data_IF_699883463145
#
_entry.id   IF_699883463145
#
_cell.length_a   1.000
_cell.length_b   1.000
_cell.length_c   1.000
_cell.angle_alpha   90.00
_cell.angle_beta   90.00
_cell.angle_gamma   90.00
#
_symmetry.space_group_name_H-M   'P 1'
#
loop_
_entity.id
_entity.type
_entity.pdbx_description
1 polymer ?
#
# COMPACT_ATOMS: atom_id res chain seq x y z
N UNK A 1 -18.15 -2.12 -2.08
CA UNK A 1 -16.84 -2.30 -1.73
C UNK A 1 -16.27 -0.85 -1.54
N UNK A 2 -15.90 -0.80 -0.63
CA UNK A 2 -15.11 0.93 -0.16
C UNK A 2 -13.45 0.36 -0.66
N UNK A 3 -13.41 1.94 -1.40
CA UNK A 3 -11.85 1.99 -1.82
C UNK A 3 -10.87 1.44 -1.22
N UNK A 4 -11.54 1.39 0.40
CA UNK A 4 -9.95 0.88 1.08
C UNK A 4 -10.03 -0.78 1.59
N UNK A 5 -11.43 -1.48 0.97
CA UNK A 5 -11.19 -2.61 0.79
C UNK A 5 -10.93 -3.03 -0.04
N UNK A 6 -10.87 -2.27 -1.35
CA UNK A 6 -10.55 -2.68 -2.35
C UNK A 6 -8.62 -2.76 -2.52
N UNK A 7 -8.19 -1.48 -2.23
CA UNK A 7 -7.04 -1.41 -1.51
C UNK A 7 -6.43 -2.22 -0.97
N UNK A 8 -6.93 -3.02 0.27
CA UNK A 8 -6.40 -4.16 0.79
C UNK A 8 -6.27 -5.20 0.48
N UNK A 9 -7.18 -5.96 -0.12
CA UNK A 9 -7.45 -6.87 -1.29
C UNK A 9 -5.82 -6.95 -2.27
N UNK A 10 -6.14 -5.65 -2.87
CA UNK A 10 -4.79 -5.53 -4.12
C UNK A 10 -3.50 -5.53 -3.17
N UNK A 11 -3.13 -5.06 -2.13
CA UNK A 11 -2.07 -5.28 -1.32
C UNK A 11 -1.55 -7.18 -0.97
N UNK A 12 -3.06 -7.48 -0.78
CA UNK A 12 -2.81 -9.02 -0.33
C UNK A 12 -2.57 -9.66 -1.22
N UNK A 13 -2.91 -9.21 -2.80
CA UNK A 13 -2.45 -10.22 -3.64
C UNK A 13 -1.06 -10.17 -4.13
N UNK A 14 -0.26 -8.74 -4.01
CA UNK A 14 1.05 -8.40 -4.35
C UNK A 14 1.63 -8.85 -3.48
N UNK A 15 1.26 -9.08 -1.98
CA UNK A 15 1.67 -9.35 -1.07
C UNK A 15 2.55 -11.48 -1.45
N UNK A 16 1.23 -11.93 -1.76
CA UNK A 16 1.41 -13.12 -2.29
C UNK A 16 2.60 -13.21 -3.34
N UNK A 17 2.70 -12.35 -4.06
CA UNK A 17 3.42 -12.34 -5.47
C UNK A 17 5.20 -12.17 -5.42
N UNK A 18 5.18 -11.09 -3.91
CA UNK A 18 6.66 -10.59 -3.24
C UNK A 18 7.01 -12.05 -2.49
N UNK A 19 6.64 -12.51 -1.81
CA UNK A 19 6.78 -13.88 -1.10
C UNK A 19 7.22 -14.68 -2.22
N UNK A 20 6.37 -15.24 -3.05
CA UNK A 20 6.79 -16.28 -4.12
C UNK A 20 8.08 -16.00 -4.17
N UNK A 21 8.06 -14.48 -4.93
CA UNK A 21 9.71 -14.02 -5.54
C UNK A 21 10.60 -13.58 -4.69
N UNK A 22 10.52 -13.93 -2.62
CA UNK A 22 11.70 -13.66 -2.23
C UNK A 22 12.30 -12.25 -2.58
N UNK A 23 11.12 -10.69 -2.76
CA UNK A 23 11.95 -10.04 -2.69
C UNK A 23 11.68 -9.53 -0.88
N UNK A 24 12.18 -9.54 0.34
CA UNK A 24 12.03 -9.12 1.19
C UNK A 24 11.69 -8.01 1.60
N UNK A 25 12.82 -7.18 1.26
CA UNK A 25 12.41 -5.81 1.43
C UNK A 25 10.96 -5.11 1.14
N UNK A 26 10.52 -5.42 0.05
CA UNK A 26 8.78 -5.34 -0.35
C UNK A 26 7.68 -6.08 0.05
N UNK A 27 8.53 -7.30 0.48
CA UNK A 27 7.21 -8.09 1.47
C UNK A 27 6.95 -7.50 2.55
N UNK A 28 8.01 -6.94 3.40
CA UNK A 28 8.34 -6.41 4.73
C UNK A 28 7.34 -4.96 4.82
N UNK A 29 7.77 -3.84 3.68
CA UNK A 29 7.02 -3.16 3.10
C UNK A 29 5.78 -2.87 3.09
N UNK A 30 5.08 -4.23 2.17
CA UNK A 30 3.46 -4.03 2.33
C UNK A 30 3.06 -4.93 3.50
N UNK A 31 3.28 -5.72 4.30
CA UNK A 31 2.63 -5.94 5.64
C UNK A 31 2.82 -4.69 6.63
N UNK A 32 3.60 -4.11 6.60
CA UNK A 32 3.09 -2.55 6.87
C UNK A 32 2.53 -2.07 6.69
N UNK A 33 1.91 -1.30 5.61
CA UNK A 33 0.88 -0.94 4.51
C UNK A 33 -0.44 -1.64 5.21
N UNK A 34 -0.50 -3.38 5.37
CA UNK A 34 -1.83 -3.84 5.12
C UNK A 34 -1.87 -3.82 6.78
N UNK A 35 -1.06 -3.74 7.35
CA UNK A 35 -1.14 -3.49 8.79
C UNK A 35 -1.88 -1.90 9.44
N UNK A 36 -1.38 -1.24 8.54
CA UNK A 36 -1.42 0.29 9.19
C UNK A 36 -2.85 0.42 8.68
N UNK A 37 -3.90 0.17 7.49
CA UNK A 37 -4.66 0.21 6.99
C UNK A 37 -5.60 -0.27 7.52
N UNK A 38 -5.34 -1.68 7.79
CA UNK A 38 -6.73 -2.92 8.56
C UNK A 38 -6.55 -1.89 10.05
N UNK A 39 -5.81 -0.85 10.56
CA UNK A 39 -6.12 -0.19 11.87
C UNK A 39 -6.61 1.11 11.21
N UNK A 40 -6.87 1.58 10.09
CA UNK A 40 -7.91 3.02 9.86
C UNK A 40 -6.81 3.93 9.41
N UNK A 41 -5.73 3.63 9.74
CA UNK A 41 -4.53 4.60 9.29
C UNK A 41 -4.18 4.38 7.73
N UNK A 42 -3.25 5.44 7.43
CA UNK A 42 -3.45 5.55 6.16
C UNK A 42 -1.82 4.53 5.94
N UNK A 43 -1.43 4.43 4.92
CA UNK A 43 -0.21 3.79 4.50
C UNK A 43 1.19 4.68 4.55
N UNK A 44 1.84 3.76 5.39
CA UNK A 44 2.84 4.65 5.95
C UNK A 44 4.08 4.86 4.71
N UNK A 45 4.07 4.09 3.80
CA UNK A 45 5.15 4.08 2.47
C UNK A 45 4.66 5.29 1.72
N UNK A 46 3.17 5.36 1.49
CA UNK A 46 2.76 6.48 0.43
C UNK A 46 3.15 8.05 0.97
N UNK A 47 3.26 8.43 2.33
CA UNK A 47 4.05 9.57 3.21
C UNK A 47 5.38 9.31 3.09
N UNK A 48 6.50 8.12 3.26
CA UNK A 48 7.94 8.12 3.47
C UNK A 48 8.35 8.26 1.76
N UNK A 49 7.88 7.37 1.26
CA UNK A 49 8.13 7.41 -0.09
C UNK A 49 7.58 7.77 -1.68
N UNK A 50 6.59 8.78 -1.53
CA UNK A 50 6.22 9.50 -2.99
C UNK A 50 6.76 10.72 -2.59
N UNK A 51 7.34 10.93 -3.70
CA UNK A 51 8.07 12.64 -3.32
C UNK A 51 6.52 13.37 -3.94
N UNK A 52 6.54 14.53 -3.39
CA UNK A 52 5.81 15.74 -3.57
C UNK A 52 4.75 15.95 -4.66
N UNK A 53 5.17 15.36 -6.09
CA UNK A 53 4.86 15.31 -7.54
C UNK A 53 3.54 14.22 -7.13
N UNK A 54 4.02 12.70 -6.54
CA UNK A 54 3.41 11.57 -6.46
C UNK A 54 2.46 11.93 -5.61
N UNK A 55 2.97 12.33 -4.77
CA UNK A 55 1.31 12.72 -3.58
C UNK A 55 0.05 13.72 -4.77
N UNK A 56 0.41 14.47 -5.05
CA UNK A 56 -0.58 15.35 -5.68
C UNK A 56 -1.20 14.94 -7.04
N UNK A 57 -0.66 13.73 -7.45
CA UNK A 57 -1.61 12.81 -8.55
C UNK A 57 -2.46 11.88 -8.17
N UNK A 58 -2.45 11.63 -6.78
CA UNK A 58 -3.23 10.51 -6.03
C UNK A 58 -4.63 11.70 -5.22
N UNK A 59 -4.56 13.17 -4.94
CA UNK A 59 -5.48 13.79 -4.45
C UNK A 59 -6.22 14.47 -6.02
N UNK A 60 -5.95 14.31 -7.12
CA UNK A 60 -7.01 14.34 -8.35
C UNK A 60 -7.73 13.25 -8.92
N UNK A 61 -8.78 12.62 -8.45
CA UNK A 61 -9.75 12.30 -9.38
C UNK A 61 -10.91 13.41 -8.34
N UNK A 62 -11.31 14.39 -10.09
CA UNK A 62 -12.53 15.07 -9.94
C UNK A 62 -14.08 14.27 -10.90
#
# INVERSE_FOLDING_TARGET
MNDHEQLLEGLKKVLNIAKANGNKLFVENIERDIKALEAGEESPIIKEYLTPEERISNDCKD
#
